data_IF_074400029439
#
_entry.id   IF_074400029439
#
_cell.length_a   1.000
_cell.length_b   1.000
_cell.length_c   1.000
_cell.angle_alpha   90.00
_cell.angle_beta   90.00
_cell.angle_gamma   90.00
#
_symmetry.space_group_name_H-M   'P 1'
#
loop_
_entity.id
_entity.type
_entity.pdbx_description
1 polymer ?
#
# COMPACT_ATOMS: atom_id res chain seq x y z
N UNK A 1 38.68 1.94 8.58
CA UNK A 1 38.05 0.89 8.03
C UNK A 1 37.55 0.19 9.20
N UNK A 2 36.05 0.08 8.79
CA UNK A 2 34.64 0.05 9.06
C UNK A 2 34.25 -0.83 9.87
N UNK A 3 32.87 -0.31 10.88
CA UNK A 3 31.79 -1.25 10.43
C UNK A 3 30.58 -0.40 10.52
N UNK A 4 30.17 -0.91 9.33
CA UNK A 4 28.64 0.47 9.51
C UNK A 4 27.71 -0.41 10.28
N UNK A 5 26.88 0.02 10.79
CA UNK A 5 25.51 0.33 11.89
C UNK A 5 24.79 -0.64 11.23
N UNK A 6 24.65 -1.17 9.97
CA UNK A 6 23.54 -1.63 8.88
C UNK A 6 23.05 -3.25 9.78
N UNK A 7 23.35 -3.51 10.84
CA UNK A 7 22.29 -4.60 11.51
C UNK A 7 20.70 -4.74 11.97
N UNK A 8 20.30 -3.61 12.18
CA UNK A 8 19.20 -3.37 12.87
C UNK A 8 18.03 -2.63 11.71
N UNK A 9 18.57 -1.59 10.38
CA UNK A 9 17.45 -1.71 9.84
C UNK A 9 17.19 -2.31 9.02
N UNK A 10 18.06 -3.32 8.53
CA UNK A 10 17.77 -4.45 7.75
C UNK A 10 17.08 -5.55 8.69
N UNK A 11 16.89 -5.69 10.03
CA UNK A 11 15.98 -6.55 10.08
C UNK A 11 14.66 -6.04 9.76
N UNK A 12 14.17 -4.48 10.87
CA UNK A 12 12.62 -4.07 10.16
C UNK A 12 12.50 -4.12 9.11
N UNK A 13 13.10 -3.58 8.07
CA UNK A 13 12.95 -3.97 6.59
C UNK A 13 12.56 -5.16 6.01
N UNK A 14 12.98 -6.37 6.59
CA UNK A 14 12.75 -7.77 6.48
C UNK A 14 11.19 -8.05 6.98
N UNK A 15 11.14 -7.43 8.00
CA UNK A 15 9.50 -7.33 8.89
C UNK A 15 8.52 -7.03 8.05
N UNK A 16 9.27 -5.92 7.73
CA UNK A 16 8.02 -5.02 7.07
C UNK A 16 7.07 -5.77 5.78
N UNK A 17 8.39 -6.08 4.74
CA UNK A 17 8.34 -7.11 3.88
C UNK A 17 7.71 -8.10 3.71
N UNK A 18 7.74 -9.10 4.72
CA UNK A 18 7.75 -10.13 5.37
C UNK A 18 6.12 -9.98 5.64
N UNK A 19 5.98 -9.54 6.71
CA UNK A 19 4.18 -8.81 6.87
C UNK A 19 3.62 -8.46 5.75
N UNK A 20 3.73 -7.45 4.69
CA UNK A 20 2.94 -7.25 3.66
C UNK A 20 2.97 -8.04 2.79
N UNK A 21 3.83 -9.24 2.67
CA UNK A 21 4.09 -10.50 1.34
C UNK A 21 2.76 -11.30 2.26
N UNK A 22 2.82 -11.71 3.36
CA UNK A 22 2.03 -12.80 4.07
C UNK A 22 0.17 -11.94 3.56
N UNK A 23 -0.02 -10.74 3.40
CA UNK A 23 -1.14 -9.99 3.65
C UNK A 23 -1.78 -9.79 2.15
N UNK A 24 -0.47 -9.72 1.30
CA UNK A 24 -0.64 -9.43 -0.25
C UNK A 24 -0.71 -10.61 -1.27
N UNK A 25 0.66 -11.58 -1.03
CA UNK A 25 0.65 -12.28 -2.03
C UNK A 25 -0.31 -13.88 -2.23
N UNK A 26 -1.24 -14.00 -0.98
CA UNK A 26 -2.35 -14.87 -1.28
C UNK A 26 -3.26 -14.08 -2.41
N UNK A 27 -3.36 -12.89 -2.35
CA UNK A 27 -4.34 -12.08 -3.25
C UNK A 27 -3.88 -11.66 -4.49
N UNK A 28 -2.48 -11.84 -5.05
CA UNK A 28 -2.20 -11.95 -6.34
C UNK A 28 -1.27 -10.86 -6.26
N UNK A 29 -0.62 -10.62 -5.21
CA UNK A 29 0.29 -9.21 -6.08
C UNK A 29 1.80 -9.61 -5.04
N UNK A 30 2.35 -9.40 -6.30
CA UNK A 30 3.92 -9.16 -6.13
C UNK A 30 4.44 -8.12 -5.91
N UNK A 31 5.70 -8.06 -4.95
CA UNK A 31 6.18 -6.76 -4.17
C UNK A 31 7.94 -6.95 -4.74
N UNK A 32 8.19 -5.80 -5.12
CA UNK A 32 9.65 -5.00 -5.46
C UNK A 32 10.07 -3.89 -4.57
N UNK A 33 10.90 -4.21 -3.65
CA UNK A 33 11.73 -2.88 -2.46
C UNK A 33 12.78 -2.22 -3.47
N UNK A 34 12.39 -0.96 -3.62
CA UNK A 34 13.78 0.09 -3.98
C UNK A 34 13.31 1.27 -2.39
N UNK A 35 14.76 2.25 -3.07
CA UNK A 35 14.99 3.47 -2.55
C UNK A 35 14.11 4.49 -3.34
N UNK A 36 13.74 5.29 -2.71
CA UNK A 36 13.20 6.70 -3.36
C UNK A 36 14.33 7.27 -4.38
N UNK A 37 15.33 7.37 -3.97
CA UNK A 37 16.57 8.23 -4.42
C UNK A 37 16.91 7.28 -5.45
N UNK A 38 16.77 6.09 -5.39
CA UNK A 38 17.36 5.22 -6.89
C UNK A 38 15.80 5.34 -8.47
N UNK A 39 14.98 5.83 -7.64
CA UNK A 39 13.63 6.14 -8.64
C UNK A 39 14.07 7.33 -8.99
N UNK A 40 14.30 8.34 -8.02
CA UNK A 40 14.12 10.23 -9.06
C UNK A 40 15.79 10.05 -9.06
N UNK A 41 16.74 9.53 -9.39
CA UNK A 41 17.79 9.44 -10.11
C UNK A 41 18.03 9.08 -11.57
N UNK A 42 16.16 8.36 -12.55
CA UNK A 42 16.37 7.73 -13.43
C UNK A 42 15.11 8.52 -14.28
N UNK A 43 14.58 9.13 -13.71
CA UNK A 43 13.31 9.83 -14.34
C UNK A 43 13.07 11.19 -14.51
N UNK A 44 12.67 11.58 -15.30
CA UNK A 44 12.39 13.50 -15.22
C UNK A 44 11.96 14.13 -14.00
N UNK A 45 12.39 15.30 -13.52
CA UNK A 45 11.95 16.00 -12.47
C UNK A 45 10.39 16.67 -12.45
N UNK A 46 9.92 16.05 -13.51
CA UNK A 46 8.53 16.41 -13.60
C UNK A 46 7.74 15.17 -13.13
N UNK A 47 8.68 14.28 -12.48
CA UNK A 47 7.81 12.44 -12.45
C UNK A 47 8.70 12.29 -11.19
N UNK A 48 9.32 13.15 -10.45
CA UNK A 48 9.75 13.01 -9.15
C UNK A 48 9.03 12.50 -8.10
N UNK A 49 8.89 11.52 -6.88
CA UNK A 49 8.86 11.46 -5.47
C UNK A 49 8.37 12.95 -5.02
N UNK A 50 9.83 13.16 -4.83
CA UNK A 50 10.41 14.31 -4.52
C UNK A 50 9.99 14.54 -2.78
N UNK A 51 10.28 15.25 -2.10
CA UNK A 51 9.87 15.86 -0.59
C UNK A 51 8.46 15.31 -0.70
N UNK A 52 7.50 15.40 -1.25
CA UNK A 52 5.94 15.79 -0.66
C UNK A 52 5.68 14.32 -0.39
N UNK A 53 6.26 13.18 -1.58
CA UNK A 53 6.08 12.00 -1.19
C UNK A 53 6.90 11.29 -0.26
N UNK A 54 8.18 11.08 -0.71
CA UNK A 54 8.98 10.37 -0.10
C UNK A 54 10.25 11.53 0.86
N UNK A 55 10.37 12.10 1.42
CA UNK A 55 11.06 12.93 2.26
C UNK A 55 12.67 13.41 2.37
N UNK A 56 13.08 11.53 2.71
CA UNK A 56 14.15 11.05 2.20
C UNK A 56 14.69 10.45 0.79
N UNK A 57 16.07 10.47 0.72
CA UNK A 57 16.34 9.44 -0.40
C UNK A 57 16.45 7.90 -0.39
N UNK A 58 16.67 7.68 1.13
CA UNK A 58 16.88 6.29 1.35
C UNK A 58 15.36 5.96 2.48
N UNK A 59 14.01 6.49 2.13
CA UNK A 59 12.70 5.96 2.26
C UNK A 59 12.81 4.50 1.43
N UNK A 60 12.47 3.74 2.05
CA UNK A 60 12.09 2.56 1.62
C UNK A 60 10.53 2.65 0.61
N UNK A 61 10.81 2.05 -0.07
CA UNK A 61 9.57 2.39 -1.22
C UNK A 61 9.55 0.92 -1.55
N UNK A 62 8.12 0.21 -2.20
CA UNK A 62 7.42 -0.63 -2.82
C UNK A 62 6.34 -0.95 -4.09
N UNK A 63 7.36 -0.86 -4.96
CA UNK A 63 6.69 -1.40 -6.29
C UNK A 63 5.54 -2.59 -6.30
N UNK A 64 4.29 -2.35 -6.09
CA UNK A 64 3.21 -3.24 -6.33
C UNK A 64 3.15 -3.80 -7.33
N UNK A 65 2.68 -4.81 -7.72
CA UNK A 65 2.34 -5.52 -8.96
C UNK A 65 1.12 -6.67 -9.30
N UNK A 66 0.38 -6.04 -9.57
CA UNK A 66 -0.99 -6.89 -9.59
C UNK A 66 -0.69 -8.56 -10.48
N UNK A 67 -0.72 -9.62 -10.45
CA UNK A 67 -0.77 -10.71 -11.57
C UNK A 67 -2.29 -10.62 -11.59
N UNK A 68 -2.42 -11.56 -12.83
CA UNK A 68 -3.44 -12.04 -12.82
C UNK A 68 -4.52 -12.64 -12.48
N UNK A 69 -3.99 -13.74 -11.55
CA UNK A 69 -4.75 -14.10 -9.88
C UNK A 69 -5.32 -13.00 -9.38
N UNK A 70 -4.79 -11.40 -9.27
CA UNK A 70 -5.69 -10.66 -8.90
C UNK A 70 -7.43 -10.58 -8.48
N UNK A 71 -7.86 -10.60 -9.79
CA UNK A 71 -9.14 -10.76 -10.43
C UNK A 71 -9.81 -11.79 -9.73
N UNK A 72 -9.63 -13.02 -9.51
CA UNK A 72 -10.10 -14.35 -8.65
C UNK A 72 -9.49 -14.12 -7.54
N UNK A 73 -8.45 -13.94 -7.01
CA UNK A 73 -8.26 -13.72 -5.50
C UNK A 73 -9.11 -12.68 -4.75
N UNK A 74 -8.63 -11.42 -5.54
CA UNK A 74 -9.51 -9.99 -4.74
C UNK A 74 -10.19 -9.74 -5.48
N UNK A 75 -10.32 -9.01 -6.57
CA UNK A 75 -11.64 -8.35 -7.18
C UNK A 75 -13.33 -9.34 -7.03
N UNK A 76 -12.96 -10.56 -7.37
CA UNK A 76 -14.72 -11.51 -7.18
C UNK A 76 -14.77 -11.65 -5.66
N UNK A 77 -14.40 -12.05 -4.79
CA UNK A 77 -14.46 -12.11 -3.32
C UNK A 77 -14.82 -10.68 -2.90
N UNK A 78 -14.41 -9.91 -3.04
CA UNK A 78 -14.56 -8.91 -2.36
C UNK A 78 -15.40 -7.55 -3.15
N UNK A 79 -16.14 -7.92 -4.52
CA UNK A 79 -17.17 -7.52 -4.89
C UNK A 79 -18.58 -7.99 -4.18
N UNK A 80 -18.70 -9.30 -4.60
CA UNK A 80 -19.36 -10.55 -3.42
C UNK A 80 -19.79 -10.43 -2.07
N UNK A 81 -18.59 -9.60 -1.31
CA UNK A 81 -18.75 -9.36 0.10
C UNK A 81 -19.47 -8.24 -0.25
N UNK A 82 -18.83 -6.77 -0.58
CA UNK A 82 -19.77 -5.88 -0.87
C UNK A 82 -21.29 -5.94 -0.65
N UNK A 83 -21.42 -6.68 -1.87
CA UNK A 83 -23.56 -6.90 -2.36
C UNK A 83 -23.46 -7.58 -1.02
N UNK A 84 -22.88 -8.69 -0.53
CA UNK A 84 -23.73 -9.11 0.68
C UNK A 84 -23.92 -8.29 1.86
N UNK A 85 -22.54 -7.58 2.30
CA UNK A 85 -22.76 -6.47 3.58
C UNK A 85 -23.71 -5.43 3.36
N UNK A 86 -24.05 -5.22 2.40
CA UNK A 86 -24.19 -3.69 1.82
C UNK A 86 -26.11 -4.31 1.72
N UNK A 87 -26.70 -5.47 1.83
CA UNK A 87 -27.89 -5.25 1.25
C UNK A 87 -28.35 -4.57 -0.06
N UNK A 88 -27.47 -3.95 -0.59
CA UNK A 88 -27.67 -3.14 -1.71
C UNK A 88 -27.80 -3.89 -2.96
N UNK A 89 -28.67 -3.34 -3.98
CA UNK A 89 -29.09 -3.77 -5.23
C UNK A 89 -28.26 -3.97 -6.15
N UNK A 90 -27.29 -2.85 -5.93
CA UNK A 90 -26.46 -2.18 -7.25
C UNK A 90 -24.73 -1.73 -6.57
N UNK A 91 -23.78 -1.68 -7.60
CA UNK A 91 -22.68 -1.63 -7.73
C UNK A 91 -22.37 0.13 -6.93
N UNK A 92 -22.82 0.56 -8.14
CA UNK A 92 -22.95 1.91 -7.70
C UNK A 92 -23.58 2.62 -6.33
N UNK A 93 -23.61 2.25 -5.70
CA UNK A 93 -24.84 2.70 -4.37
C UNK A 93 -23.23 1.51 -3.48
N UNK A 94 -22.56 0.78 -3.91
CA UNK A 94 -21.43 0.18 -2.88
C UNK A 94 -19.94 1.38 -3.01
N UNK A 95 -20.47 1.81 -4.44
CA UNK A 95 -19.04 3.01 -4.78
C UNK A 95 -19.43 3.92 -4.25
N UNK A 96 -20.31 4.51 -3.70
CA UNK A 96 -20.57 5.66 -3.04
C UNK A 96 -20.86 5.36 -1.49
N UNK A 97 -20.86 4.65 -1.18
CA UNK A 97 -20.66 4.41 0.45
C UNK A 97 -19.18 4.04 0.61
N UNK A 98 -18.50 3.33 -0.20
CA UNK A 98 -17.23 3.01 -0.08
C UNK A 98 -16.30 4.38 -0.10
N UNK A 99 -16.57 5.46 -1.05
CA UNK A 99 -16.55 6.97 -1.09
C UNK A 99 -16.79 7.33 0.10
N UNK A 100 -17.97 7.71 0.80
CA UNK A 100 -18.74 7.98 1.84
C UNK A 100 -17.05 7.54 3.22
N UNK A 101 -17.31 6.31 3.23
CA UNK A 101 -16.27 5.55 4.74
C UNK A 101 -14.34 5.83 4.44
N UNK A 102 -14.41 6.83 2.72
CA UNK A 102 -13.09 6.91 2.75
C UNK A 102 -12.64 8.23 2.39
N UNK A 103 -13.18 8.97 2.81
CA UNK A 103 -13.65 11.04 2.78
C UNK A 103 -12.04 11.09 3.07
N UNK A 104 -11.61 10.83 4.02
CA UNK A 104 -10.47 11.26 4.35
C UNK A 104 -9.18 10.76 3.96
N UNK A 105 -9.07 9.97 2.76
CA UNK A 105 -7.84 9.29 2.62
C UNK A 105 -7.11 10.58 1.14
N UNK A 106 -6.23 10.13 1.01
CA UNK A 106 -5.37 11.54 0.44
C UNK A 106 -5.30 11.12 -0.91
N UNK A 107 -5.44 9.50 -1.11
CA UNK A 107 -5.30 9.16 -2.77
C UNK A 107 -6.43 8.21 -2.88
N UNK A 108 -7.62 9.11 -3.18
CA UNK A 108 -8.82 8.00 -3.43
C UNK A 108 -8.92 7.21 -4.67
N UNK A 109 -9.07 6.53 -5.49
CA UNK A 109 -9.67 5.58 -6.84
C UNK A 109 -10.89 6.98 -7.19
N UNK A 110 -9.88 7.09 -8.41
CA UNK A 110 -10.30 8.70 -9.58
C UNK A 110 -11.83 7.90 -10.29
N UNK A 111 -11.85 6.61 -10.46
CA UNK A 111 -12.88 6.34 -11.19
C UNK A 111 -14.11 5.74 -10.31
N UNK A 112 -15.14 5.56 -11.06
CA UNK A 112 -16.14 4.53 -10.23
C UNK A 112 -15.85 3.36 -11.18
N UNK A 113 -14.44 3.25 -11.07
CA UNK A 113 -14.65 2.18 -11.74
C UNK A 113 -14.53 0.77 -9.96
N UNK A 114 -15.06 -0.44 -10.29
CA UNK A 114 -14.99 -1.21 -9.15
C UNK A 114 -14.00 -2.05 -9.14
N UNK A 115 -13.08 -2.25 -9.67
CA UNK A 115 -11.83 -2.83 -9.95
C UNK A 115 -10.55 -1.70 -9.54
N UNK A 116 -10.61 -0.59 -9.05
CA UNK A 116 -9.25 -0.02 -8.78
C UNK A 116 -10.02 0.41 -7.32
N UNK A 117 -11.40 0.27 -6.87
CA UNK A 117 -11.91 0.39 -5.00
C UNK A 117 -11.45 -1.11 -4.88
N UNK A 118 -11.58 -2.53 -5.34
CA UNK A 118 -11.09 -3.46 -4.89
C UNK A 118 -9.65 -3.22 -4.28
N UNK A 119 -8.78 -3.17 -5.11
CA UNK A 119 -7.42 -3.13 -5.13
C UNK A 119 -7.20 -2.07 -3.81
N UNK A 120 -7.57 -0.75 -3.73
CA UNK A 120 -7.50 -0.12 -3.22
C UNK A 120 -7.94 -0.22 -1.50
N UNK A 121 -9.03 -0.94 -1.47
CA UNK A 121 -9.88 -1.47 -0.27
C UNK A 121 -8.93 -2.52 -0.02
N UNK A 122 -8.16 -3.45 -0.70
CA UNK A 122 -7.44 -4.38 -0.23
C UNK A 122 -5.91 -4.11 0.44
N UNK A 123 -5.37 -2.97 -0.61
CA UNK A 123 -4.31 -2.25 0.15
C UNK A 123 -4.06 -1.52 1.32
N UNK A 124 -5.20 -0.74 1.40
CA UNK A 124 -5.58 -0.52 3.00
C UNK A 124 -5.80 -1.53 3.68
N UNK A 125 -6.62 -2.46 4.01
CA UNK A 125 -6.64 -3.76 5.08
C UNK A 125 -5.38 -4.29 4.91
N UNK A 126 -4.58 -4.53 4.17
CA UNK A 126 -3.52 -4.97 4.02
C UNK A 126 -2.38 -4.10 4.92
N UNK A 127 -2.56 -2.98 4.65
CA UNK A 127 -1.50 -2.07 5.33
C UNK A 127 -1.95 -1.97 7.03
N UNK A 128 -2.74 -1.60 7.11
CA UNK A 128 -3.69 -1.51 8.84
C UNK A 128 -3.39 -3.09 9.34
N UNK A 129 -3.69 -3.65 8.63
CA UNK A 129 -3.74 -5.02 9.27
C UNK A 129 -1.52 -5.45 9.63
N UNK A 130 -0.35 -4.97 8.84
CA UNK A 130 0.86 -5.17 8.58
C UNK A 130 1.03 -4.23 9.86
N UNK A 131 0.77 -3.04 9.81
CA UNK A 131 1.17 -1.68 10.69
C UNK A 131 0.54 -2.54 12.40
N UNK A 132 -0.93 -2.24 12.51
CA UNK A 132 -1.19 -3.19 13.59
C UNK A 132 -0.08 -4.28 13.87
N UNK A 133 0.27 -5.53 13.63
CA UNK A 133 0.67 -6.66 14.25
C UNK A 133 2.25 -6.28 14.11
N UNK A 134 3.00 -5.59 13.23
CA UNK A 134 4.18 -4.81 13.06
C UNK A 134 4.62 -4.31 14.59
N UNK A 135 3.55 -3.08 15.33
CA UNK A 135 3.77 -2.19 16.37
C UNK A 135 3.67 -3.21 17.45
N UNK A 136 2.89 -4.22 17.06
CA UNK A 136 3.24 -5.28 18.64
C UNK A 136 4.39 -5.99 19.05
N UNK A 137 5.59 -5.68 18.25
CA UNK A 137 6.85 -6.42 18.12
C UNK A 137 7.99 -5.63 17.80
N UNK A 138 7.50 -4.38 17.63
CA UNK A 138 8.49 -3.15 17.54
C UNK A 138 8.67 -2.75 18.62
N UNK A 139 10.02 -1.86 18.98
CA UNK A 139 10.34 -0.40 19.97
C UNK A 139 9.61 0.59 19.71
N UNK A 140 9.37 1.36 20.69
CA UNK A 140 8.31 2.46 20.49
C UNK A 140 9.18 3.89 19.03
N UNK A 141 10.37 3.61 19.15
CA UNK A 141 11.23 4.31 18.35
C UNK A 141 10.91 3.36 16.58
N UNK A 142 10.81 2.83 16.14
CA UNK A 142 10.19 1.63 15.39
C UNK A 142 9.13 1.80 15.19
N UNK A 143 8.53 2.14 16.25
CA UNK A 143 7.20 2.13 15.37
C UNK A 143 6.42 3.75 15.40
N UNK A 144 7.13 4.02 15.49
CA UNK A 144 6.82 5.69 15.22
C UNK A 144 7.23 5.52 13.72
N UNK A 145 8.32 5.48 13.01
CA UNK A 145 8.41 5.06 11.89
C UNK A 145 7.29 4.93 10.64
N UNK A 146 5.96 3.88 11.33
CA UNK A 146 5.32 3.26 10.69
C UNK A 146 3.93 4.49 10.80
N UNK A 147 4.18 5.44 11.49
CA UNK A 147 2.66 6.35 11.34
C UNK A 147 2.58 7.24 10.14
N UNK A 148 3.25 7.10 9.20
CA UNK A 148 2.68 7.62 8.28
C UNK A 148 2.84 6.93 7.00
N UNK A 149 2.50 5.67 7.65
CA UNK A 149 2.61 4.48 6.53
C UNK A 149 1.85 4.52 5.18
N UNK A 150 1.62 4.92 4.14
CA UNK A 150 0.79 5.30 2.90
C UNK A 150 0.66 4.42 1.95
N UNK A 151 0.21 4.30 0.97
CA UNK A 151 0.10 3.77 -0.80
C UNK A 151 -0.04 5.31 -1.36
N UNK A 152 0.69 5.07 -2.17
CA UNK A 152 0.86 6.28 -3.32
C UNK A 152 0.79 5.49 -4.54
N UNK A 153 -0.63 5.54 -4.89
CA UNK A 153 -0.51 5.00 -6.28
C UNK A 153 -0.23 6.07 -7.52
N UNK A 154 0.04 5.58 -8.51
CA UNK A 154 0.77 5.92 -10.03
C UNK A 154 0.15 7.01 -10.24
N UNK A 155 -1.14 7.35 -10.60
CA UNK A 155 -2.05 8.70 -10.52
C UNK A 155 -1.28 9.68 -9.76
N UNK A 156 -0.85 9.78 -8.19
CA UNK A 156 -0.36 10.07 -7.69
C UNK A 156 0.84 11.74 -7.75
N UNK A 157 1.71 10.38 -8.85
CA UNK A 157 2.70 10.97 -9.31
C UNK A 157 3.03 12.22 -10.42
N UNK A 158 3.18 13.34 -10.48
CA UNK A 158 2.95 14.44 -10.94
C UNK A 158 4.20 15.41 -11.19
#
# INVERSE_FOLDING_TARGET
MNSPSGGKDSSLVQCILKELAEELSPYGFDMSPFLSGWYDANISSKVRLGSDLAPYEDCLCICLISSPQMFEKTFIPTVFDWCKESGIESLDNVLKCLKTRFCGSRFLPGSDDPFDWTVFVRLQKALSNSVQNLKLNLTPDESTKLNNAEWIPDYAIR
#
